data_IF_872711761821
#
_entry.id   IF_872711761821
#
_cell.length_a   1.000
_cell.length_b   1.000
_cell.length_c   1.000
_cell.angle_alpha   90.00
_cell.angle_beta   90.00
_cell.angle_gamma   90.00
#
_symmetry.space_group_name_H-M   'P 1'
#
loop_
_entity.id
_entity.type
_entity.pdbx_description
1 polymer ?
#
# COMPACT_ATOMS: atom_id res chain seq x y z
N UNK A 1 -9.05 -13.15 21.48
CA UNK A 1 -8.93 -13.15 20.13
C UNK A 1 -8.05 -14.34 19.46
N UNK A 2 -9.11 -14.98 18.44
CA UNK A 2 -8.40 -16.48 17.99
C UNK A 2 -7.85 -16.25 16.37
N UNK A 3 -6.72 -16.55 16.09
CA UNK A 3 -6.00 -15.88 14.75
C UNK A 3 -5.91 -17.70 14.10
N UNK A 4 -6.22 -17.75 12.95
CA UNK A 4 -5.88 -19.00 11.93
C UNK A 4 -4.88 -18.26 11.20
N UNK A 5 -3.81 -19.33 10.87
CA UNK A 5 -2.56 -19.04 10.15
C UNK A 5 -2.84 -20.00 8.96
N UNK A 6 -1.69 -19.58 7.86
CA UNK A 6 -1.79 -20.53 6.81
C UNK A 6 -0.37 -20.34 6.00
N UNK A 7 0.59 -21.49 5.28
CA UNK A 7 1.43 -21.36 5.02
C UNK A 7 1.48 -21.53 3.63
N UNK A 8 2.12 -20.49 2.22
CA UNK A 8 2.50 -20.87 0.94
C UNK A 8 3.50 -21.19 1.07
N UNK A 9 4.35 -22.40 0.24
CA UNK A 9 5.31 -22.26 -0.82
C UNK A 9 5.33 -22.20 -1.79
N UNK A 10 6.21 -20.99 -2.50
CA UNK A 10 6.54 -21.11 -3.93
C UNK A 10 7.76 -21.67 -4.02
N UNK A 11 7.72 -22.86 -5.23
CA UNK A 11 8.97 -23.51 -5.41
C UNK A 11 9.67 -23.04 -6.27
N UNK A 12 10.91 -22.60 -6.20
CA UNK A 12 11.96 -22.43 -7.85
C UNK A 12 11.17 -23.59 -8.66
N UNK A 13 11.67 -22.60 -9.85
CA UNK A 13 11.43 -23.02 -11.13
C UNK A 13 13.21 -23.28 -11.34
N UNK A 14 13.36 -24.14 -12.12
CA UNK A 14 14.48 -24.32 -12.74
C UNK A 14 14.03 -24.19 -14.26
N UNK A 15 15.41 -23.31 -14.70
CA UNK A 15 15.68 -22.96 -15.70
C UNK A 15 16.65 -24.08 -16.63
N UNK A 16 16.25 -24.55 -17.00
CA UNK A 16 17.01 -25.90 -17.84
C UNK A 16 18.25 -25.68 -18.50
N UNK A 17 18.66 -24.59 -18.48
CA UNK A 17 19.66 -24.04 -19.85
C UNK A 17 20.80 -22.76 -19.05
N UNK A 18 19.98 -22.82 -17.95
CA UNK A 18 21.19 -22.07 -16.63
C UNK A 18 21.72 -22.50 -15.22
N UNK A 19 20.95 -23.31 -14.91
CA UNK A 19 20.74 -23.74 -13.58
C UNK A 19 20.63 -22.94 -12.58
N UNK A 20 20.14 -21.55 -13.01
CA UNK A 20 19.70 -20.61 -12.11
C UNK A 20 18.36 -21.18 -11.52
N UNK A 21 17.70 -21.05 -10.44
CA UNK A 21 16.77 -20.83 -9.59
C UNK A 21 15.94 -20.01 -9.57
N UNK A 22 14.83 -19.37 -10.40
CA UNK A 22 14.19 -17.95 -10.07
C UNK A 22 12.64 -18.79 -9.47
N UNK A 23 12.20 -18.04 -8.79
CA UNK A 23 10.60 -17.68 -8.68
C UNK A 23 10.02 -16.84 -9.74
N UNK A 24 8.78 -17.52 -10.08
CA UNK A 24 7.70 -17.07 -11.37
C UNK A 24 6.87 -15.64 -10.36
N UNK A 25 7.24 -14.44 -10.52
CA UNK A 25 7.31 -13.47 -9.78
C UNK A 25 5.65 -12.80 -10.07
N UNK A 26 5.23 -13.58 -11.26
CA UNK A 26 4.02 -13.05 -11.38
C UNK A 26 3.09 -14.14 -10.78
N UNK A 27 2.84 -15.34 -11.00
CA UNK A 27 2.05 -16.25 -10.14
C UNK A 27 2.55 -15.86 -8.82
N UNK A 28 3.65 -15.52 -7.86
CA UNK A 28 3.42 -15.19 -7.05
C UNK A 28 2.83 -14.16 -6.46
N UNK A 29 3.16 -12.71 -7.30
CA UNK A 29 2.11 -11.56 -6.97
C UNK A 29 0.46 -11.65 -7.17
N UNK A 30 0.08 -12.41 -7.99
CA UNK A 30 -0.92 -13.06 -8.08
C UNK A 30 -2.17 -13.80 -6.64
N UNK A 31 -0.90 -14.59 -6.49
CA UNK A 31 -1.49 -15.45 -5.06
C UNK A 31 -1.59 -14.64 -4.07
N UNK A 32 -0.16 -14.24 -3.49
CA UNK A 32 -0.17 -13.01 -2.65
C UNK A 32 -1.85 -11.91 -2.50
N UNK A 33 -2.61 -11.41 -3.77
CA UNK A 33 -3.37 -10.14 -3.96
C UNK A 33 -4.58 -11.31 -3.55
N UNK A 34 -4.59 -12.36 -4.13
CA UNK A 34 -5.69 -13.32 -3.87
C UNK A 34 -6.18 -13.78 -2.12
N UNK A 35 -4.79 -14.12 -1.71
CA UNK A 35 -4.67 -14.02 -0.05
C UNK A 35 -4.65 -12.90 0.61
N UNK A 36 -4.53 -11.55 0.25
CA UNK A 36 -5.12 -10.20 0.65
C UNK A 36 -6.78 -10.02 0.56
N UNK A 37 -7.68 -10.37 -0.98
CA UNK A 37 -8.59 -10.19 -0.79
C UNK A 37 -9.51 -11.13 -0.13
N UNK A 38 -9.00 -12.36 0.55
CA UNK A 38 -9.44 -13.47 1.18
C UNK A 38 -9.30 -13.08 2.70
N UNK A 39 -8.58 -11.96 2.70
CA UNK A 39 -8.32 -11.47 4.42
C UNK A 39 -7.29 -12.14 4.85
N UNK A 40 -6.42 -12.30 4.36
CA UNK A 40 -5.35 -12.87 4.94
C UNK A 40 -4.12 -11.63 4.95
N UNK A 41 -3.82 -11.72 5.74
CA UNK A 41 -2.45 -10.89 6.09
C UNK A 41 -0.60 -11.41 6.24
N UNK A 42 0.15 -11.08 5.11
CA UNK A 42 1.11 -11.69 5.31
C UNK A 42 1.93 -11.07 6.28
N UNK A 43 2.65 -12.36 6.69
CA UNK A 43 3.49 -11.84 8.30
C UNK A 43 4.84 -12.11 7.95
N UNK A 44 5.63 -12.95 7.28
CA UNK A 44 6.69 -13.29 7.02
C UNK A 44 6.94 -14.10 5.25
N UNK A 45 7.93 -13.72 5.34
CA UNK A 45 8.74 -14.43 3.82
C UNK A 45 9.81 -14.60 3.93
N UNK A 46 10.46 -15.90 3.99
CA UNK A 46 11.58 -16.51 4.12
C UNK A 46 11.92 -17.19 2.85
N UNK A 47 12.91 -17.21 2.19
CA UNK A 47 13.71 -18.15 1.58
C UNK A 47 14.30 -19.05 1.88
N UNK A 48 13.94 -20.65 1.93
CA UNK A 48 14.41 -21.91 1.61
C UNK A 48 14.72 -22.99 1.13
N UNK A 49 15.24 -24.04 1.16
CA UNK A 49 16.04 -25.10 -0.27
C UNK A 49 15.27 -24.84 -1.17
N UNK A 50 14.30 -24.88 -1.18
CA UNK A 50 13.02 -25.39 -2.22
C UNK A 50 12.40 -24.22 -2.90
N UNK A 51 12.29 -23.09 -2.53
CA UNK A 51 11.45 -21.97 -2.83
C UNK A 51 11.16 -21.05 -1.73
N UNK A 52 10.38 -19.95 -1.93
CA UNK A 52 10.05 -18.97 -0.50
C UNK A 52 8.75 -19.68 -0.31
N UNK A 53 9.36 -19.26 1.12
CA UNK A 53 8.05 -19.51 2.28
C UNK A 53 7.33 -18.35 2.55
N UNK A 54 6.15 -18.45 2.41
CA UNK A 54 5.29 -17.13 3.02
C UNK A 54 4.58 -17.72 4.31
N UNK A 55 4.20 -16.86 5.39
CA UNK A 55 3.15 -17.71 6.29
C UNK A 55 2.25 -16.07 6.30
N UNK A 56 1.13 -16.20 6.48
CA UNK A 56 0.02 -15.23 6.51
C UNK A 56 -0.87 -15.79 8.10
N UNK A 57 -1.85 -14.49 8.46
CA UNK A 57 -2.79 -14.95 9.52
C UNK A 57 -3.80 -14.11 9.17
N UNK A 58 -5.35 -14.56 9.50
CA UNK A 58 -6.73 -13.82 9.47
C UNK A 58 -7.08 -13.94 11.03
N UNK A 59 -8.01 -12.87 11.77
CA UNK A 59 -8.78 -12.81 12.53
C UNK A 59 -9.71 -14.55 12.17
N UNK A 60 -10.19 -15.54 13.58
CA UNK A 60 -10.88 -16.30 13.03
C UNK A 60 -12.60 -15.34 13.51
N UNK A 61 -13.04 -15.48 12.22
CA UNK A 61 -14.30 -15.18 12.26
C UNK A 61 -15.70 -15.28 13.42
N UNK A 62 -15.43 -16.55 13.66
CA UNK A 62 -16.17 -17.12 14.24
C UNK A 62 -16.11 -16.16 15.99
N UNK A 63 -14.87 -16.30 16.31
CA UNK A 63 -15.26 -15.31 17.39
C UNK A 63 -16.27 -13.96 17.71
N UNK A 64 -16.42 -13.73 16.52
CA UNK A 64 -17.27 -12.19 16.96
C UNK A 64 -18.55 -12.41 16.44
N UNK A 65 -19.38 -13.41 16.81
CA UNK A 65 -20.66 -13.89 17.01
C UNK A 65 -20.94 -13.83 17.99
N UNK A 66 -20.04 -13.56 19.46
CA UNK A 66 -20.85 -13.56 20.75
C UNK A 66 -20.93 -12.34 21.28
N UNK A 67 -21.15 -11.05 20.67
CA UNK A 67 -20.81 -9.64 20.87
C UNK A 67 -21.38 -8.63 20.68
N UNK A 68 -22.72 -8.75 20.13
CA UNK A 68 -23.62 -8.28 19.59
C UNK A 68 -25.00 -8.58 19.36
N UNK A 69 -25.48 -8.54 21.15
CA UNK A 69 -26.85 -8.54 21.43
C UNK A 69 -26.74 -7.50 22.25
N UNK A 70 -26.87 -5.77 21.16
CA UNK A 70 -27.21 -4.95 22.34
C UNK A 70 -28.34 -4.15 22.25
N UNK A 71 -29.42 -4.16 22.95
CA UNK A 71 -30.90 -4.04 22.99
C UNK A 71 -30.87 -2.82 23.22
N UNK A 72 -31.85 -2.00 22.36
CA UNK A 72 -31.91 -0.90 22.09
C UNK A 72 -32.49 -0.18 23.51
N UNK A 73 -32.25 1.14 23.43
CA UNK A 73 -32.14 1.98 24.52
C UNK A 73 -32.33 3.48 23.42
N UNK A 74 -34.05 3.82 23.20
CA UNK A 74 -33.70 5.24 22.53
C UNK A 74 -34.03 6.19 23.76
N UNK A 75 -33.11 6.73 23.87
CA UNK A 75 -33.35 8.15 25.27
C UNK A 75 -32.39 9.63 24.12
N UNK A 76 -33.09 10.22 24.22
CA UNK A 76 -32.78 11.86 23.55
C UNK A 76 -32.22 12.47 24.79
N UNK A 77 -30.85 13.29 24.67
CA UNK A 77 -30.81 14.23 25.40
C UNK A 77 -29.26 14.94 25.15
N UNK A 78 -29.32 16.34 24.82
CA UNK A 78 -28.05 17.00 24.19
C UNK A 78 -27.10 16.32 25.32
N UNK A 79 -25.74 16.64 24.99
CA UNK A 79 -24.70 17.71 25.80
C UNK A 79 -23.10 18.19 24.57
N UNK A 80 -22.74 18.85 24.82
CA UNK A 80 -21.59 19.11 23.54
C UNK A 80 -20.45 19.29 24.37
N UNK A 81 -19.55 19.35 23.34
CA UNK A 81 -18.27 18.84 23.66
C UNK A 81 -17.34 18.83 22.50
N UNK A 82 -15.77 19.44 22.16
CA UNK A 82 -15.43 19.69 21.33
C UNK A 82 -14.87 18.55 20.06
N UNK A 83 -15.10 18.88 18.99
CA UNK A 83 -15.21 17.66 18.25
C UNK A 83 -13.79 17.07 17.76
N UNK A 84 -13.58 15.47 17.91
CA UNK A 84 -12.17 14.80 17.52
C UNK A 84 -12.07 15.23 15.98
N UNK A 85 -10.80 15.54 15.75
CA UNK A 85 -10.72 15.67 13.98
C UNK A 85 -11.02 14.51 13.37
N UNK A 86 -11.95 15.64 12.21
CA UNK A 86 -12.55 14.21 11.29
C UNK A 86 -11.58 13.77 10.19
N UNK A 87 -11.23 12.72 10.69
CA UNK A 87 -10.35 11.82 9.47
C UNK A 87 -10.64 11.57 7.85
N UNK A 88 -11.06 12.62 7.38
CA UNK A 88 -11.21 12.58 6.04
C UNK A 88 -10.85 11.52 5.17
N UNK A 89 -12.24 10.71 4.97
CA UNK A 89 -12.02 9.46 4.40
C UNK A 89 -11.49 10.30 2.98
N UNK A 90 -10.78 10.51 1.98
CA UNK A 90 -10.03 11.14 0.71
C UNK A 90 -10.65 10.33 0.05
N UNK A 91 -11.89 10.55 -1.29
CA UNK A 91 -12.61 10.05 -2.31
C UNK A 91 -11.03 9.69 -3.05
N UNK A 92 -11.09 8.40 -3.96
CA UNK A 92 -10.07 8.19 -4.69
C UNK A 92 -10.09 9.21 -6.08
N UNK A 93 -11.37 9.70 -6.18
CA UNK A 93 -11.24 11.19 -6.88
C UNK A 93 -10.69 12.33 -6.80
N UNK A 94 -10.89 12.65 -5.04
CA UNK A 94 -10.22 13.65 -4.33
C UNK A 94 -8.72 13.22 -4.36
N UNK A 95 -8.07 12.54 -4.28
CA UNK A 95 -6.29 12.29 -4.17
C UNK A 95 -6.26 12.50 -5.95
N UNK A 96 -6.91 11.86 -6.55
CA UNK A 96 -6.63 11.74 -8.08
C UNK A 96 -6.35 13.78 -8.43
N UNK A 97 -7.51 14.29 -7.92
CA UNK A 97 -7.58 16.11 -8.83
C UNK A 97 -6.36 16.49 -7.76
N UNK A 98 -6.37 16.21 -6.16
CA UNK A 98 -5.33 17.02 -5.70
C UNK A 98 -3.74 16.64 -6.52
N UNK A 99 -3.27 15.46 -7.02
CA UNK A 99 -1.86 15.06 -7.85
C UNK A 99 -1.93 15.95 -8.71
N UNK A 100 -3.54 15.56 -9.65
CA UNK A 100 -3.37 16.74 -10.74
C UNK A 100 -2.95 18.23 -10.25
N UNK A 101 -3.37 18.94 -9.83
CA UNK A 101 -3.03 20.42 -9.30
C UNK A 101 -1.41 20.15 -8.33
N UNK A 102 -0.85 19.48 -7.96
CA UNK A 102 0.27 19.28 -7.60
C UNK A 102 1.20 19.30 -8.48
N UNK A 103 1.10 18.46 -9.71
CA UNK A 103 1.84 18.11 -10.60
C UNK A 103 2.02 19.81 -11.78
N UNK A 104 0.98 20.59 -11.57
CA UNK A 104 0.87 21.11 -12.53
C UNK A 104 1.48 22.67 -11.66
N UNK A 105 1.73 22.48 -10.48
CA UNK A 105 2.22 23.60 -9.85
C UNK A 105 3.55 23.31 -9.86
N UNK A 106 4.41 21.69 -9.68
CA UNK A 106 5.43 21.23 -10.22
C UNK A 106 6.41 21.91 -11.54
N UNK A 107 5.18 21.76 -12.34
CA UNK A 107 5.71 22.07 -13.87
C UNK A 107 6.04 23.74 -13.93
N UNK A 108 5.34 24.72 -13.38
CA UNK A 108 5.33 26.14 -13.22
C UNK A 108 6.23 26.56 -13.01
N UNK A 109 6.73 25.56 -11.67
CA UNK A 109 8.21 25.76 -11.08
C UNK A 109 9.29 25.46 -11.55
N UNK A 110 9.23 24.64 -12.16
CA UNK A 110 10.31 24.26 -13.11
C UNK A 110 10.48 24.92 -14.21
N UNK A 111 9.41 25.17 -14.93
CA UNK A 111 9.53 26.40 -16.26
C UNK A 111 9.79 27.48 -15.98
N UNK A 112 9.51 28.04 -14.25
CA UNK A 112 10.27 29.94 -13.53
C UNK A 112 11.81 29.26 -13.39
N UNK A 113 11.95 28.45 -13.06
CA UNK A 113 13.36 27.72 -13.02
C UNK A 113 14.49 27.83 -13.97
N UNK A 114 13.86 27.46 -15.10
CA UNK A 114 14.76 27.40 -16.55
C UNK A 114 14.75 28.42 -17.20
N UNK A 115 13.44 28.79 -17.12
CA UNK A 115 13.45 30.68 -17.21
C UNK A 115 14.74 31.47 -16.60
N UNK A 116 14.69 31.41 -15.20
CA UNK A 116 15.57 32.17 -14.37
C UNK A 116 17.09 31.61 -14.74
N UNK A 117 17.30 30.31 -14.52
CA UNK A 117 18.80 29.61 -15.25
C UNK A 117 19.19 30.18 -16.95
N UNK A 118 17.85 30.14 -18.09
CA UNK A 118 18.32 30.79 -19.33
C UNK A 118 18.89 32.34 -18.96
N UNK A 119 18.22 33.15 -18.33
CA UNK A 119 18.97 34.65 -17.75
C UNK A 119 19.90 34.70 -17.50
N UNK A 120 20.76 34.01 -17.16
CA UNK A 120 22.23 33.67 -16.23
C UNK A 120 23.07 33.02 -16.92
N UNK A 121 22.49 32.34 -18.68
CA UNK A 121 23.48 31.80 -19.11
C UNK A 121 23.82 32.41 -20.17
N UNK A 122 23.86 33.84 -20.54
CA UNK A 122 24.34 35.21 -21.61
C UNK A 122 25.94 35.08 -20.27
N UNK A 123 27.12 34.44 -21.12
CA UNK A 123 28.05 35.02 -21.12
C UNK A 123 29.42 35.14 -20.42
N UNK A 124 29.64 34.26 -19.86
CA UNK A 124 31.29 34.13 -18.89
C UNK A 124 32.12 32.55 -19.64
N UNK A 125 32.56 33.00 -20.88
CA UNK A 125 33.63 32.05 -21.40
C UNK A 125 35.07 32.84 -20.56
N UNK A 126 35.63 32.17 -19.42
CA UNK A 126 36.52 33.28 -19.02
C UNK A 126 37.87 31.85 -19.71
N UNK A 127 38.31 32.13 -20.64
CA UNK A 127 39.83 31.33 -20.96
C UNK A 127 40.89 31.66 -20.61
N UNK A 128 41.77 31.27 -19.78
CA UNK A 128 42.80 31.18 -18.72
C UNK A 128 43.51 29.86 -19.54
#
# INVERSE_FOLDING_TARGET
>A
MRWQYRTIVFEFQKDGLLGDRFIDDEGVEKTLNEQGRAGWELVSATTVQDGLLTLFKRPDHQADFETSIKPATMTAASRSGPAPAEKKAFSVGDLQQQEQDHIRTLEQQRKQAMEEQEKYVIGDIKIR
#
